data_IF_237393483682
#
_entry.id   IF_237393483682
#
_cell.length_a   1.000
_cell.length_b   1.000
_cell.length_c   1.000
_cell.angle_alpha   90.00
_cell.angle_beta   90.00
_cell.angle_gamma   90.00
#
_symmetry.space_group_name_H-M   'P 1'
#
loop_
_entity.id
_entity.type
_entity.pdbx_description
1 polymer ?
#
# COMPACT_ATOMS: atom_id res chain seq x y z
N UNK A 1 -27.41 6.27 17.84
CA UNK A 1 -26.65 6.85 16.94
C UNK A 1 -26.29 6.33 15.32
N UNK A 2 -27.08 5.90 14.36
CA UNK A 2 -27.00 5.29 13.07
C UNK A 2 -25.45 5.53 12.25
N UNK A 3 -24.53 5.42 12.49
CA UNK A 3 -23.32 6.15 11.21
C UNK A 3 -23.30 5.86 10.59
N UNK A 4 -23.78 6.16 9.33
CA UNK A 4 -23.49 5.85 7.27
C UNK A 4 -22.57 5.70 7.07
N UNK A 5 -22.26 4.55 6.58
CA UNK A 5 -20.64 4.77 6.06
C UNK A 5 -21.02 5.80 4.66
N UNK A 6 -19.97 6.56 4.77
CA UNK A 6 -19.70 7.06 3.30
C UNK A 6 -19.54 7.10 2.74
N UNK A 7 -20.65 6.67 1.35
CA UNK A 7 -20.53 6.26 0.05
C UNK A 7 -20.68 7.14 -1.21
N UNK A 8 -20.18 7.04 -2.25
CA UNK A 8 -20.42 8.32 -3.57
C UNK A 8 -20.67 7.46 -4.78
N UNK A 9 -21.23 7.56 -5.52
CA UNK A 9 -21.80 6.28 -6.41
C UNK A 9 -21.52 7.38 -7.75
N UNK A 10 -20.34 7.17 -8.72
CA UNK A 10 -19.71 7.95 -9.65
C UNK A 10 -19.99 6.69 -10.84
N UNK A 11 -21.53 6.46 -11.37
CA UNK A 11 -21.86 5.76 -12.88
C UNK A 11 -22.17 4.43 -11.85
N UNK A 12 -21.18 3.54 -12.29
CA UNK A 12 -20.53 2.51 -12.24
C UNK A 12 -19.63 1.89 -10.68
N UNK A 13 -19.16 3.26 -10.45
CA UNK A 13 -18.28 2.79 -9.60
C UNK A 13 -18.55 3.26 -8.02
N UNK A 14 -18.32 2.60 -7.09
CA UNK A 14 -18.88 3.20 -6.13
C UNK A 14 -17.67 3.37 -5.12
N UNK A 15 -17.21 4.50 -4.84
CA UNK A 15 -16.40 5.17 -3.97
C UNK A 15 -16.74 4.93 -2.41
N UNK A 16 -16.21 4.36 -1.87
CA UNK A 16 -15.83 4.04 0.11
C UNK A 16 -15.59 4.91 0.62
N UNK A 17 -15.59 5.73 1.40
CA UNK A 17 -15.15 6.71 2.51
C UNK A 17 -13.99 5.75 3.17
N UNK A 18 -14.26 4.22 3.45
CA UNK A 18 -12.73 3.36 3.18
C UNK A 18 -11.70 3.80 2.31
N UNK A 19 -12.24 3.46 1.39
CA UNK A 19 -11.26 3.87 -0.45
C UNK A 19 -10.89 5.06 -0.33
N UNK A 20 -11.47 6.80 0.11
CA UNK A 20 -11.06 7.43 0.23
C UNK A 20 -10.29 7.79 1.20
N UNK A 21 -10.49 7.28 2.08
CA UNK A 21 -9.36 7.22 3.18
C UNK A 21 -8.08 6.54 3.15
N UNK A 22 -8.60 5.55 2.52
CA UNK A 22 -6.88 5.21 1.54
C UNK A 22 -6.08 5.97 1.09
N UNK A 23 -6.68 6.36 0.40
CA UNK A 23 -6.07 6.89 -1.12
C UNK A 23 -5.88 8.39 -0.15
N UNK A 24 -6.24 8.91 0.57
CA UNK A 24 -5.62 10.33 1.27
C UNK A 24 -4.28 9.38 2.24
N UNK A 25 -4.14 8.63 2.58
CA UNK A 25 -2.89 7.82 3.91
C UNK A 25 -1.95 7.60 2.66
N UNK A 26 -2.60 7.37 1.45
CA UNK A 26 -0.77 7.06 0.22
C UNK A 26 -0.33 8.51 0.13
N UNK A 27 -1.23 9.40 0.06
CA UNK A 27 -0.63 10.77 -0.27
C UNK A 27 0.25 11.80 0.50
N UNK A 28 -0.53 11.32 1.85
CA UNK A 28 -0.01 11.81 3.04
C UNK A 28 1.36 11.31 3.56
N UNK A 29 1.32 9.99 3.33
CA UNK A 29 2.38 8.77 4.07
C UNK A 29 3.51 9.20 2.67
N UNK A 30 3.13 9.83 1.20
CA UNK A 30 4.45 10.22 0.25
C UNK A 30 4.82 11.02 0.65
N UNK A 31 3.89 11.80 0.74
CA UNK A 31 4.15 13.46 1.27
C UNK A 31 4.70 13.59 2.55
N UNK A 32 5.06 12.87 3.33
CA UNK A 32 5.45 12.78 4.56
C UNK A 32 7.17 11.74 4.68
N UNK A 33 6.68 11.41 3.58
CA UNK A 33 8.57 10.83 3.05
C UNK A 33 9.22 11.88 2.36
N UNK A 34 8.31 12.64 1.30
CA UNK A 34 8.91 13.21 0.05
C UNK A 34 9.84 14.13 0.95
N UNK A 35 9.05 14.93 2.43
CA UNK A 35 9.70 16.30 2.87
C UNK A 35 10.82 15.89 3.96
N UNK A 36 10.83 14.80 4.25
CA UNK A 36 11.57 14.12 5.23
C UNK A 36 13.32 14.09 4.32
N UNK A 37 12.61 13.38 2.96
CA UNK A 37 13.88 13.32 1.36
C UNK A 37 14.40 14.38 1.31
N UNK A 38 13.59 15.50 1.31
CA UNK A 38 14.15 17.06 0.64
C UNK A 38 14.72 17.59 1.99
N UNK A 39 14.45 17.03 3.20
CA UNK A 39 15.51 17.76 4.41
C UNK A 39 16.55 17.04 4.56
N UNK A 40 16.93 15.91 3.60
CA UNK A 40 18.12 15.24 3.88
C UNK A 40 18.96 15.39 2.70
N UNK A 41 18.59 15.92 1.30
CA UNK A 41 19.16 16.58 0.35
C UNK A 41 18.91 15.45 -0.74
N UNK A 42 18.10 14.19 -0.15
CA UNK A 42 18.11 13.23 -1.00
C UNK A 42 17.06 13.32 -2.27
N UNK A 43 16.78 12.76 -3.47
CA UNK A 43 16.04 12.61 -4.62
C UNK A 43 14.44 12.52 -3.97
N UNK A 44 13.47 13.61 -3.73
CA UNK A 44 12.30 13.40 -3.49
C UNK A 44 11.37 12.43 -4.29
N UNK A 45 11.59 11.86 -5.47
CA UNK A 45 11.04 11.15 -6.57
C UNK A 45 10.90 9.60 -6.12
N UNK A 46 12.14 9.15 -4.99
CA UNK A 46 11.80 8.31 -4.38
C UNK A 46 10.66 8.02 -3.58
N UNK A 47 9.99 8.68 -3.18
CA UNK A 47 9.02 8.55 -2.23
C UNK A 47 7.35 8.02 -2.81
N UNK A 48 7.39 8.41 -3.83
CA UNK A 48 6.18 7.94 -5.29
C UNK A 48 6.57 6.38 -5.41
N UNK A 49 8.09 5.59 -5.29
CA UNK A 49 8.43 4.64 -5.74
C UNK A 49 8.45 3.72 -4.00
N UNK A 50 8.29 4.13 -2.99
CA UNK A 50 8.44 3.83 -2.16
C UNK A 50 6.88 3.21 -1.81
N UNK A 51 5.54 4.86 -2.37
CA UNK A 51 4.62 4.29 -2.20
C UNK A 51 3.80 3.22 -2.91
N UNK A 52 4.54 3.26 -4.22
CA UNK A 52 3.94 2.33 -5.31
C UNK A 52 4.39 0.99 -4.79
N UNK A 53 5.40 0.65 -4.47
CA UNK A 53 5.84 -0.58 -3.81
C UNK A 53 5.14 -0.90 -2.72
N UNK A 54 5.05 -0.49 -1.99
CA UNK A 54 4.29 -0.62 -0.68
C UNK A 54 3.08 -0.98 -0.76
N UNK A 55 2.06 -0.15 -1.73
CA UNK A 55 0.59 -0.62 -1.91
C UNK A 55 0.61 -1.91 -3.16
N UNK A 56 1.49 -2.43 -4.20
CA UNK A 56 1.70 -3.61 -4.81
C UNK A 56 1.90 -4.68 -4.02
N UNK A 57 2.92 -4.17 -3.42
CA UNK A 57 3.67 -5.43 -2.23
C UNK A 57 2.39 -5.96 -1.44
N UNK A 58 1.99 -4.69 -0.88
CA UNK A 58 0.42 -4.91 0.03
C UNK A 58 -0.46 -5.66 -0.35
N UNK A 59 -0.87 -5.76 -1.65
CA UNK A 59 -2.23 -6.46 -2.49
C UNK A 59 -1.64 -7.57 -2.42
N UNK A 60 -0.43 -7.55 -3.33
CA UNK A 60 -0.02 -8.99 -3.60
C UNK A 60 0.09 -10.11 -1.86
N UNK A 61 0.97 -9.28 -1.52
CA UNK A 61 1.10 -10.01 0.18
C UNK A 61 -0.17 -10.57 0.52
N UNK A 62 -1.40 -9.54 0.77
CA UNK A 62 -2.25 -9.70 1.57
C UNK A 62 -3.00 -10.94 1.22
N UNK A 63 -2.77 -10.69 -0.49
CA UNK A 63 -3.54 -11.93 -1.42
C UNK A 63 -3.13 -13.52 -1.25
N UNK A 64 -1.85 -13.31 -1.66
CA UNK A 64 -0.83 -14.90 -1.22
C UNK A 64 -1.17 -15.16 0.34
N UNK A 65 -0.99 -14.38 0.97
CA UNK A 65 -1.46 -15.08 2.67
C UNK A 65 -3.14 -15.34 2.60
N UNK A 66 -3.67 -14.47 2.60
CA UNK A 66 -5.01 -15.50 2.16
C UNK A 66 -5.49 -16.72 1.83
N UNK A 67 -4.95 -16.81 0.40
CA UNK A 67 -5.17 -17.81 -0.16
C UNK A 67 -3.99 -19.24 0.20
N UNK A 68 -2.89 -18.81 1.19
CA UNK A 68 -2.26 -19.61 2.19
C UNK A 68 -3.09 -20.28 3.07
N UNK A 69 -3.75 -19.24 3.44
CA UNK A 69 -4.68 -19.63 4.92
C UNK A 69 -6.22 -20.12 4.52
N UNK A 70 -6.57 -20.15 3.21
CA UNK A 70 -7.82 -21.06 3.09
C UNK A 70 -7.69 -22.05 1.96
N UNK A 71 -6.80 -22.45 1.49
CA UNK A 71 -6.72 -23.08 0.46
C UNK A 71 -7.00 -22.96 -1.25
N UNK A 72 -7.64 -21.81 -0.97
CA UNK A 72 -8.38 -21.21 -2.42
C UNK A 72 -7.93 -20.52 -3.08
N UNK A 73 -6.79 -21.43 -4.01
CA UNK A 73 -6.16 -20.66 -5.20
C UNK A 73 -6.75 -19.83 -5.84
N UNK A 74 -8.15 -19.98 -6.45
CA UNK A 74 -9.03 -18.99 -7.01
C UNK A 74 -9.04 -17.43 -6.03
N UNK A 75 -8.99 -17.64 -5.09
CA UNK A 75 -9.37 -16.53 -4.46
C UNK A 75 -8.12 -15.04 -4.98
N UNK A 76 -7.07 -15.75 -5.36
CA UNK A 76 -6.51 -14.96 -6.17
C UNK A 76 -6.65 -14.04 -7.09
N UNK A 77 -7.98 -14.06 -7.82
CA UNK A 77 -8.78 -13.59 -9.07
C UNK A 77 -10.16 -12.78 -8.64
N UNK A 78 -10.68 -13.39 -7.27
CA UNK A 78 -11.79 -12.71 -6.74
C UNK A 78 -11.54 -11.33 -6.11
N UNK A 79 -12.62 -10.37 -6.77
CA UNK A 79 -12.85 -9.23 -5.99
C UNK A 79 -11.69 -9.01 -4.38
N UNK A 80 -12.78 -9.84 -3.28
CA UNK A 80 -12.21 -9.96 -1.89
C UNK A 80 -11.17 -11.04 -1.13
N UNK A 81 -11.21 -11.29 -0.53
CA UNK A 81 -9.57 -12.11 0.32
C UNK A 81 -8.62 -11.24 0.88
N UNK A 82 -8.27 -10.38 1.65
CA UNK A 82 -7.42 -9.87 2.01
C UNK A 82 -6.78 -10.15 3.23
N UNK A 83 -6.28 -10.90 3.45
CA UNK A 83 -5.21 -10.95 5.42
C UNK A 83 -4.72 -9.25 5.13
N UNK A 84 -4.40 -8.80 6.60
CA UNK A 84 -3.82 -7.40 7.18
C UNK A 84 -2.36 -8.00 7.04
N UNK A 85 -2.26 -8.87 7.62
CA UNK A 85 -0.64 -9.75 7.79
C UNK A 85 0.26 -9.99 6.74
N UNK A 86 -0.42 -10.32 5.62
CA UNK A 86 -0.10 -10.80 4.34
C UNK A 86 0.26 -9.46 3.67
N UNK A 87 -0.84 -8.38 3.56
CA UNK A 87 -0.53 -6.93 3.10
C UNK A 87 0.85 -6.01 3.63
N UNK A 88 1.03 -6.30 5.16
CA UNK A 88 1.85 -5.09 5.89
C UNK A 88 3.10 -5.89 5.50
N UNK A 89 3.43 -7.69 5.64
CA UNK A 89 5.17 -8.05 5.32
C UNK A 89 4.93 -7.83 3.56
N UNK A 90 3.83 -7.92 2.96
CA UNK A 90 4.37 -8.06 1.49
C UNK A 90 4.53 -6.79 1.48
N UNK A 91 4.27 -5.76 1.84
CA UNK A 91 4.55 -4.22 1.65
C UNK A 91 5.61 -3.52 2.07
N UNK A 92 5.94 -4.44 3.25
CA UNK A 92 7.36 -3.92 3.99
C UNK A 92 8.43 -5.16 2.97
N UNK A 93 8.09 -5.74 2.71
CA UNK A 93 9.15 -6.59 1.99
C UNK A 93 9.29 -6.08 0.32
N UNK A 94 8.37 -5.22 -0.11
CA UNK A 94 8.49 -4.65 -1.50
C UNK A 94 8.96 -3.44 -1.63
N UNK A 95 9.06 -2.38 -0.32
CA UNK A 95 9.66 -1.73 -0.37
C UNK A 95 11.53 -1.73 0.03
N UNK A 96 11.71 -2.53 1.12
CA UNK A 96 12.97 -3.46 0.95
C UNK A 96 13.84 -3.91 -0.17
N UNK A 97 13.21 -4.65 -0.54
CA UNK A 97 13.33 -5.22 -2.49
C UNK A 97 14.06 -3.91 -3.17
N UNK A 98 12.53 -3.04 -3.28
CA UNK A 98 13.02 -1.90 -4.14
C UNK A 98 14.31 -0.86 -3.85
N UNK A 99 14.48 -1.27 -1.93
CA UNK A 99 15.99 -0.12 -1.56
C UNK A 99 16.86 -0.90 -1.83
N UNK A 100 16.94 -2.33 -1.57
CA UNK A 100 18.10 -3.19 -2.05
C UNK A 100 18.54 -2.77 -3.87
N UNK A 101 17.28 -3.13 -4.80
CA UNK A 101 17.48 -3.35 -6.12
C UNK A 101 17.99 -1.51 -6.62
N UNK A 102 17.40 -0.17 -5.87
CA UNK A 102 18.20 1.02 -6.56
C UNK A 102 19.31 1.29 -4.87
N UNK A 103 19.75 -0.04 -4.41
CA UNK A 103 21.44 0.37 -3.87
C UNK A 103 20.94 1.28 -3.13
N UNK A 104 19.98 1.62 -2.26
CA UNK A 104 19.73 2.53 -1.54
C UNK A 104 20.46 2.04 0.02
N UNK A 105 21.75 3.23 0.37
CA UNK A 105 22.02 3.04 1.77
C UNK A 105 21.21 2.70 3.05
N UNK A 106 21.27 1.68 3.78
CA UNK A 106 20.48 1.27 4.94
C UNK A 106 20.43 2.53 5.75
N UNK A 107 21.56 2.74 6.07
CA UNK A 107 21.78 3.67 7.13
C UNK A 107 22.71 5.27 6.74
N UNK A 108 21.55 6.76 7.03
CA UNK A 108 22.16 7.59 6.42
C UNK A 108 22.65 8.35 7.49
N UNK A 109 23.74 8.28 7.93
CA UNK A 109 24.67 8.53 8.84
C UNK A 109 25.58 9.86 8.20
#
# INVERSE_FOLDING_TARGET
MTIYPLTFQLGPLTITGYGLMMMVAFLMAGWAIQVDLRRRGLNEDYAADIVFAAVIGGIVGAKIWYVLLTGEWDALFRRGGFVWYGGFLGGVAAVLGLGWWRRVPVRWS
#
